data_IF_349337271691
#
_entry.id   IF_349337271691
#
_cell.length_a   1.000
_cell.length_b   1.000
_cell.length_c   1.000
_cell.angle_alpha   90.00
_cell.angle_beta   90.00
_cell.angle_gamma   90.00
#
_symmetry.space_group_name_H-M   'P 1'
#
loop_
_entity.id
_entity.type
_entity.pdbx_description
1 polymer ?
#
# COMPACT_ATOMS: atom_id res chain seq x y z
N UNK A 1 24.64 0.98 -14.71
CA UNK A 1 23.52 -0.40 -14.69
C UNK A 1 22.96 -0.44 -13.83
N UNK A 2 21.33 -0.05 -13.69
CA UNK A 2 20.69 -0.48 -12.71
C UNK A 2 20.91 -2.21 -12.07
N UNK A 3 20.68 -2.30 -11.39
CA UNK A 3 20.95 -3.21 -10.47
C UNK A 3 19.16 -4.33 -10.86
N UNK A 4 19.64 -5.34 -11.06
CA UNK A 4 17.87 -6.36 -11.16
C UNK A 4 18.27 -7.40 -9.88
N UNK A 5 17.08 -7.17 -9.03
CA UNK A 5 16.95 -7.99 -8.26
C UNK A 5 15.62 -9.08 -8.06
N UNK A 6 15.60 -10.01 -7.52
CA UNK A 6 14.04 -10.90 -7.61
C UNK A 6 13.77 -10.62 -6.92
N UNK A 7 12.20 -10.71 -7.39
CA UNK A 7 11.20 -10.80 -6.08
C UNK A 7 11.38 -11.61 -5.07
N UNK A 8 11.02 -10.93 -3.60
CA UNK A 8 11.41 -11.51 -2.27
C UNK A 8 9.50 -11.56 -2.00
N UNK A 9 9.99 -12.13 -0.12
CA UNK A 9 8.34 -12.29 0.45
C UNK A 9 7.17 -12.52 -0.49
N UNK A 10 5.89 -11.88 -0.58
CA UNK A 10 4.97 -12.05 -0.58
C UNK A 10 4.91 -12.01 -1.95
N UNK A 11 5.46 -11.13 -2.96
CA UNK A 11 5.69 -10.39 -3.89
C UNK A 11 5.88 -11.43 -5.05
N UNK A 12 5.99 -12.86 -5.28
CA UNK A 12 5.87 -13.72 -6.19
C UNK A 12 4.45 -14.18 -6.25
N UNK A 13 3.65 -14.21 -5.28
CA UNK A 13 2.45 -14.71 -4.90
C UNK A 13 1.35 -13.42 -5.77
N UNK A 14 1.69 -12.10 -5.18
CA UNK A 14 1.10 -11.12 -5.66
C UNK A 14 1.44 -10.97 -7.12
N UNK A 15 1.94 -10.97 -7.72
CA UNK A 15 2.84 -11.13 -9.32
C UNK A 15 1.86 -12.46 -10.06
N UNK A 16 1.79 -13.20 -9.69
CA UNK A 16 1.12 -14.75 -10.19
C UNK A 16 -0.25 -14.09 -9.56
N UNK A 17 -0.73 -13.69 -8.94
CA UNK A 17 -2.52 -13.90 -8.77
C UNK A 17 -2.61 -12.49 -9.37
N UNK A 18 -2.06 -11.47 -9.54
CA UNK A 18 -2.30 -10.21 -10.48
C UNK A 18 -2.62 -10.88 -11.98
N UNK A 19 -1.34 -11.61 -12.49
CA UNK A 19 -1.56 -12.40 -13.52
C UNK A 19 -2.88 -13.43 -14.09
N UNK A 20 -3.23 -13.62 -12.63
CA UNK A 20 -4.41 -14.60 -13.27
C UNK A 20 -5.51 -13.51 -12.67
N UNK A 21 -5.99 -12.82 -12.66
CA UNK A 21 -7.22 -11.63 -12.22
C UNK A 21 -7.63 -11.11 -13.70
N UNK A 22 -8.62 -10.70 -13.84
CA UNK A 22 -9.65 -9.92 -14.44
C UNK A 22 -9.40 -8.82 -14.32
N UNK A 23 -9.21 -8.33 -13.36
CA UNK A 23 -9.42 -7.50 -12.60
C UNK A 23 -8.01 -6.13 -12.35
N UNK A 24 -7.91 -4.89 -13.18
CA UNK A 24 -6.54 -4.23 -13.63
C UNK A 24 -6.51 -3.68 -12.38
N UNK A 25 -6.84 -3.40 -11.03
CA UNK A 25 -6.87 -3.25 -9.94
C UNK A 25 -6.74 -3.77 -8.55
N UNK A 26 -6.86 -4.62 -8.72
CA UNK A 26 -7.15 -6.25 -7.56
C UNK A 26 -6.02 -6.00 -6.77
N UNK A 27 -5.01 -5.35 -7.37
CA UNK A 27 -3.90 -5.63 -6.20
C UNK A 27 -3.41 -4.07 -6.03
N UNK A 28 -4.33 -2.85 -6.10
CA UNK A 28 -4.38 -1.68 -6.01
C UNK A 28 -5.02 -1.29 -4.54
N UNK A 29 -4.03 -0.99 -3.14
CA UNK A 29 -4.65 -0.26 -1.97
C UNK A 29 -4.66 1.43 -2.02
N UNK A 30 -5.91 1.48 -1.72
CA UNK A 30 -5.52 3.35 -1.51
C UNK A 30 -6.43 3.58 -0.30
N UNK A 31 -6.04 4.48 0.42
CA UNK A 31 -6.92 5.39 1.77
C UNK A 31 -6.54 6.78 1.45
N UNK A 32 -7.07 7.08 2.32
CA UNK A 32 -7.04 9.26 2.36
C UNK A 32 -7.35 9.35 4.15
N UNK A 33 -6.37 10.02 4.23
CA UNK A 33 -6.38 10.84 5.78
C UNK A 33 -6.56 12.05 5.85
N UNK A 34 -7.74 12.35 6.81
CA UNK A 34 -8.42 13.33 7.14
C UNK A 34 -7.72 14.47 7.65
N UNK A 35 -7.35 15.54 7.16
CA UNK A 35 -6.58 16.53 7.76
C UNK A 35 -7.71 17.64 8.08
N UNK A 36 -7.56 18.26 9.74
CA UNK A 36 -8.72 18.96 9.73
C UNK A 36 -7.83 19.78 10.66
N UNK A 37 -7.88 21.66 9.89
CA UNK A 37 -7.51 22.79 10.80
C UNK A 37 -6.87 23.33 9.47
N UNK A 38 -6.16 24.16 9.74
CA UNK A 38 -5.03 25.32 9.12
C UNK A 38 -4.02 24.08 8.02
N UNK A 39 -3.83 24.20 6.96
CA UNK A 39 -3.06 23.35 6.37
C UNK A 39 -2.36 24.58 4.70
N UNK A 40 -0.61 24.35 5.36
CA UNK A 40 0.12 25.08 4.20
C UNK A 40 -0.07 23.37 2.88
N UNK A 41 -0.78 23.51 2.61
CA UNK A 41 -0.96 22.86 1.43
C UNK A 41 0.34 22.32 0.28
N UNK A 42 0.61 23.68 0.11
CA UNK A 42 1.79 23.34 -1.29
C UNK A 42 3.32 23.54 -0.18
N UNK A 43 3.45 23.56 1.57
CA UNK A 43 4.51 22.71 1.83
C UNK A 43 4.23 21.15 2.06
N UNK A 44 2.76 20.41 2.20
CA UNK A 44 2.66 19.19 2.20
C UNK A 44 2.87 18.65 1.46
N UNK A 45 2.85 19.18 0.34
CA UNK A 45 2.82 18.77 -1.42
C UNK A 45 4.49 18.32 -1.57
N UNK A 46 4.97 19.86 -1.28
CA UNK A 46 6.37 19.14 -1.28
C UNK A 46 7.11 18.18 -0.31
N UNK A 47 7.10 18.26 1.26
CA UNK A 47 7.21 16.84 1.79
C UNK A 47 6.80 15.81 1.50
N UNK A 48 5.48 15.79 0.55
CA UNK A 48 5.16 14.23 0.02
C UNK A 48 6.24 14.09 -0.81
N UNK A 49 6.01 14.72 -1.67
CA UNK A 49 7.45 14.62 -2.97
C UNK A 49 8.86 14.10 -2.08
N UNK A 50 8.99 14.60 -1.62
CA UNK A 50 10.85 14.13 -0.79
C UNK A 50 10.10 12.64 -0.15
N UNK A 51 9.17 12.69 0.74
CA UNK A 51 9.28 11.39 1.09
C UNK A 51 8.81 10.50 0.32
N UNK A 52 8.21 10.54 -0.66
CA UNK A 52 8.06 9.08 -1.22
C UNK A 52 9.53 9.14 -2.40
N UNK A 53 10.35 10.17 -2.10
CA UNK A 53 11.64 9.98 -2.81
C UNK A 53 12.29 9.18 -1.96
N UNK A 54 12.53 9.23 -1.18
CA UNK A 54 12.93 8.54 0.07
C UNK A 54 12.58 6.53 0.10
N UNK A 55 11.58 6.64 0.04
CA UNK A 55 11.41 5.33 0.18
C UNK A 55 11.64 4.50 -1.61
N UNK A 56 12.47 3.72 -1.66
CA UNK A 56 12.62 3.12 -2.61
C UNK A 56 12.13 2.34 -3.53
N UNK A 57 11.40 1.45 -2.50
CA UNK A 57 10.52 0.56 -3.52
C UNK A 57 9.31 1.34 -3.94
N UNK A 58 8.53 2.03 -3.41
CA UNK A 58 7.64 3.69 -4.48
C UNK A 58 8.72 3.79 -6.14
N UNK A 59 9.20 3.70 -6.42
CA UNK A 59 10.24 3.75 -6.99
C UNK A 59 10.41 2.00 -7.96
N UNK A 60 10.04 1.55 -7.75
CA UNK A 60 10.72 0.34 -8.01
C UNK A 60 9.58 -0.10 -9.35
N UNK A 61 10.50 -1.04 -10.33
CA UNK A 61 9.51 -1.27 -11.95
C UNK A 61 9.82 -2.71 -11.68
N UNK A 62 8.74 -3.36 -12.21
CA UNK A 62 8.93 -5.05 -12.68
C UNK A 62 9.05 -5.47 -14.27
N UNK A 63 9.29 -6.70 -14.16
CA UNK A 63 9.47 -6.85 -15.92
C UNK A 63 9.69 -8.51 -15.56
N UNK A 64 8.98 -9.21 -16.62
CA UNK A 64 8.90 -10.62 -16.88
C UNK A 64 9.94 -11.05 -17.73
N UNK A 65 10.89 -11.64 -17.69
CA UNK A 65 11.79 -12.07 -18.84
C UNK A 65 11.95 -13.65 -18.89
N UNK A 66 11.48 -14.25 -19.86
CA UNK A 66 12.10 -16.08 -19.91
C UNK A 66 11.29 -16.77 -18.30
N UNK A 67 10.18 -16.21 -18.51
CA UNK A 67 9.42 -16.61 -17.37
C UNK A 67 9.80 -16.26 -15.98
N UNK A 68 11.16 -15.72 -15.54
CA UNK A 68 11.29 -15.08 -14.28
C UNK A 68 10.63 -13.73 -14.07
N UNK A 69 10.41 -13.08 -13.41
CA UNK A 69 10.24 -11.81 -13.12
C UNK A 69 11.34 -10.88 -11.89
N UNK A 70 11.74 -10.16 -12.74
CA UNK A 70 12.94 -8.87 -11.90
C UNK A 70 12.24 -8.06 -11.59
N UNK A 71 12.47 -7.18 -10.56
CA UNK A 71 12.51 -5.90 -10.25
C UNK A 71 13.77 -5.12 -10.17
N UNK A 72 13.64 -3.58 -9.78
CA UNK A 72 14.72 -2.30 -9.78
C UNK A 72 13.98 -1.47 -9.27
N UNK A 73 15.25 -0.61 -8.43
CA UNK A 73 14.83 0.76 -8.76
C UNK A 73 15.03 1.55 -9.32
N UNK A 74 14.24 1.91 -10.01
CA UNK A 74 14.49 3.21 -10.89
C UNK A 74 14.81 4.45 -10.55
N UNK A 75 15.78 4.73 -10.78
CA UNK A 75 17.21 5.75 -10.48
C UNK A 75 16.56 7.51 -10.99
N UNK A 76 16.13 7.35 -12.28
CA UNK A 76 15.86 7.98 -12.81
C UNK A 76 14.10 8.61 -12.68
N UNK A 77 13.32 8.04 -12.36
CA UNK A 77 11.94 8.11 -11.63
C UNK A 77 12.42 9.00 -10.30
N UNK A 78 11.49 10.22 -10.22
CA UNK A 78 11.61 11.30 -9.26
C UNK A 78 10.09 11.90 -9.10
N UNK A 79 9.90 12.14 -7.79
CA UNK A 79 8.26 12.01 -7.34
C UNK A 79 8.04 13.67 -7.87
N UNK A 80 7.41 14.07 -7.89
CA UNK A 80 6.99 15.71 -8.45
C UNK A 80 5.59 15.83 -7.48
N UNK A 81 5.72 17.09 -6.56
CA UNK A 81 4.66 17.05 -5.72
C UNK A 81 3.29 16.91 -6.41
N UNK A 82 2.62 16.22 -5.88
CA UNK A 82 1.02 15.66 -5.83
C UNK A 82 0.19 16.90 -6.20
N UNK A 83 -0.53 16.07 -6.98
CA UNK A 83 -1.68 17.72 -7.50
C UNK A 83 -2.66 17.89 -6.14
N UNK A 84 -3.61 19.07 -6.42
CA UNK A 84 -4.33 19.66 -5.37
C UNK A 84 -5.51 20.13 -6.24
N UNK A 85 -6.22 19.15 -5.76
CA UNK A 85 -7.57 19.36 -6.29
C UNK A 85 -8.87 20.46 -5.02
N UNK A 86 -9.55 21.48 -5.63
CA UNK A 86 -9.51 21.98 -4.71
C UNK A 86 -11.30 21.86 -5.25
N UNK A 87 -12.37 20.94 -4.16
CA UNK A 87 -13.76 20.67 -4.43
C UNK A 87 -14.39 21.34 -3.55
N UNK A 88 -14.36 22.77 -3.18
CA UNK A 88 -15.38 23.69 -2.57
C UNK A 88 -16.43 24.04 -3.07
N UNK A 89 -16.44 23.96 -4.65
CA UNK A 89 -17.53 24.93 -5.22
C UNK A 89 -18.36 23.51 -5.63
N UNK A 90 -18.38 22.30 -4.93
CA UNK A 90 -18.94 21.31 -5.72
C UNK A 90 -20.22 21.19 -4.72
N UNK A 91 -21.40 20.61 -4.86
CA UNK A 91 -22.51 20.85 -4.60
C UNK A 91 -22.69 19.84 -2.91
N UNK A 92 -21.54 18.87 -3.37
CA UNK A 92 -21.23 17.90 -1.99
C UNK A 92 -19.67 17.75 -2.25
N UNK A 93 -18.87 18.31 -1.92
CA UNK A 93 -17.47 18.04 -2.21
C UNK A 93 -16.78 17.02 -1.25
N UNK A 94 -17.37 16.34 -0.64
CA UNK A 94 -17.16 15.04 0.33
C UNK A 94 -17.21 13.59 -1.02
N UNK A 95 -18.48 13.87 -1.49
CA UNK A 95 -19.25 12.95 -2.38
C UNK A 95 -18.17 13.07 -3.80
N UNK A 96 -17.76 14.48 -3.97
CA UNK A 96 -17.10 14.37 -5.33
C UNK A 96 -15.96 14.24 -5.37
N UNK A 97 -14.85 14.25 -3.59
CA UNK A 97 -13.96 13.61 -3.23
C UNK A 97 -13.74 12.13 -3.15
N UNK A 98 -14.70 11.67 -2.73
CA UNK A 98 -14.76 9.97 -3.25
C UNK A 98 -14.86 9.75 -4.60
N UNK A 99 -15.49 10.09 -5.44
CA UNK A 99 -15.91 10.21 -6.47
C UNK A 99 -14.81 9.99 -7.47
N UNK A 100 -14.01 11.03 -7.34
CA UNK A 100 -12.35 11.30 -8.14
C UNK A 100 -11.29 10.27 -7.48
N UNK A 101 -11.23 10.13 -6.06
CA UNK A 101 -10.54 9.09 -5.70
C UNK A 101 -11.09 7.46 -6.23
N UNK A 102 -12.18 6.90 -6.55
CA UNK A 102 -13.10 5.92 -6.92
C UNK A 102 -12.46 5.75 -8.65
N UNK A 103 -12.32 6.71 -9.29
CA UNK A 103 -12.30 6.89 -10.81
C UNK A 103 -10.50 6.98 -11.13
N UNK A 104 -9.97 7.07 -10.06
CA UNK A 104 -8.32 6.80 -10.23
C UNK A 104 -8.17 5.01 -10.06
N UNK A 105 -8.92 4.84 -8.85
CA UNK A 105 -9.21 3.09 -8.80
C UNK A 105 -9.49 2.55 -9.81
N UNK A 106 -9.83 2.81 -10.84
CA UNK A 106 -11.02 1.58 -11.63
C UNK A 106 -9.92 1.80 -12.96
N UNK A 107 -8.56 2.93 -13.22
CA UNK A 107 -7.33 2.85 -13.57
C UNK A 107 -6.98 1.81 -13.60
N UNK A 108 -6.60 1.25 -15.17
CA UNK A 108 -5.38 -0.11 -14.99
C UNK A 108 -4.10 -0.06 -14.85
N UNK A 109 -3.59 -0.47 -13.53
CA UNK A 109 -2.93 -0.20 -12.63
C UNK A 109 -1.95 -1.48 -12.13
N UNK A 110 -2.14 -2.13 -13.16
CA UNK A 110 -1.23 -3.47 -13.05
C UNK A 110 0.35 -3.31 -13.20
N UNK A 111 0.98 -4.22 -12.29
CA UNK A 111 2.82 -3.44 -12.22
C UNK A 111 3.30 -3.73 -13.95
N UNK A 112 2.82 -4.06 -14.86
CA UNK A 112 3.79 -4.57 -16.20
C UNK A 112 2.41 -2.94 -16.92
N UNK A 113 1.77 -1.70 -16.62
CA UNK A 113 0.91 -1.33 -17.27
C UNK A 113 1.85 -0.16 -17.69
N UNK A 114 3.17 0.06 -17.30
CA UNK A 114 3.94 1.09 -17.59
C UNK A 114 3.40 2.62 -16.53
N UNK A 115 2.37 2.75 -16.11
CA UNK A 115 2.03 3.63 -14.91
C UNK A 115 2.12 3.59 -14.00
N UNK A 116 2.57 4.71 -13.10
CA UNK A 116 3.18 5.14 -11.96
C UNK A 116 2.30 4.04 -10.71
N UNK A 117 3.09 3.02 -10.26
CA UNK A 117 2.38 2.02 -9.45
C UNK A 117 2.22 2.61 -7.78
N UNK A 118 2.64 4.33 -7.47
CA UNK A 118 2.61 5.13 -6.01
C UNK A 118 2.16 6.24 -6.65
N UNK A 119 0.84 7.24 -5.81
CA UNK A 119 0.34 7.98 -6.33
C UNK A 119 0.00 8.65 -5.09
N UNK A 120 -0.05 9.87 -4.95
CA UNK A 120 -1.04 10.83 -3.87
C UNK A 120 -1.50 11.83 -4.33
N UNK A 121 -2.17 12.66 -3.60
CA UNK A 121 -2.93 13.76 -4.25
C UNK A 121 -3.53 14.37 -2.51
N UNK A 122 -3.68 15.67 -2.92
CA UNK A 122 -4.28 16.40 -1.78
C UNK A 122 -5.73 17.16 -2.41
N UNK A 123 -6.59 16.99 -1.39
CA UNK A 123 -8.14 16.99 -2.14
C UNK A 123 -8.73 18.11 -1.59
N UNK A 124 -8.92 19.93 -1.46
CA UNK A 124 -9.35 20.12 -0.59
C UNK A 124 -11.17 20.33 -0.34
N UNK A 125 -11.55 19.87 0.78
CA UNK A 125 -13.35 19.89 0.69
C UNK A 125 -13.67 20.94 1.41
N UNK A 126 -13.43 21.91 2.70
CA UNK A 126 -13.63 23.25 2.97
C UNK A 126 -12.60 23.70 3.18
N UNK A 127 -12.51 25.11 3.80
CA UNK A 127 -11.39 25.47 4.49
C UNK A 127 -10.55 25.54 5.61
N UNK A 128 -10.99 24.58 6.29
CA UNK A 128 -10.50 23.84 7.08
C UNK A 128 -10.48 22.32 7.02
N UNK A 129 -10.60 21.64 6.48
CA UNK A 129 -10.87 20.02 5.45
C UNK A 129 -10.35 19.67 4.39
N UNK A 130 -9.13 18.56 4.35
CA UNK A 130 -8.66 18.60 3.59
C UNK A 130 -8.44 16.72 3.30
N UNK A 131 -8.09 15.91 2.35
CA UNK A 131 -8.46 14.46 1.97
C UNK A 131 -6.69 14.69 1.76
N UNK A 132 -5.80 13.40 2.05
CA UNK A 132 -4.65 13.10 1.83
C UNK A 132 -5.32 12.02 1.23
N UNK A 133 -5.13 11.76 0.06
CA UNK A 133 -5.12 10.44 -0.93
C UNK A 133 -4.27 9.49 -1.12
N UNK A 134 -3.39 8.64 -1.32
CA UNK A 134 -2.73 7.91 -1.37
C UNK A 134 -3.23 6.30 -1.88
N UNK A 135 -2.71 6.01 -3.34
CA UNK A 135 -2.53 4.91 -3.95
C UNK A 135 -1.42 4.21 -3.91
N UNK A 136 -1.10 2.72 -3.48
CA UNK A 136 -0.14 2.27 -3.84
C UNK A 136 -0.47 0.48 -4.73
N UNK A 137 0.61 0.47 -5.32
CA UNK A 137 0.23 -1.06 -5.55
C UNK A 137 0.78 -1.93 -4.62
N UNK A 138 0.42 -3.02 -4.33
CA UNK A 138 0.73 -3.99 -3.47
C UNK A 138 2.37 -4.53 -3.66
N UNK A 139 2.65 -4.82 -4.50
CA UNK A 139 4.03 -5.54 -4.94
C UNK A 139 5.06 -3.88 -4.38
N UNK A 140 4.52 -2.63 -3.93
CA UNK A 140 5.66 -1.91 -3.28
C UNK A 140 5.47 -2.03 -1.83
N UNK A 141 4.51 -2.30 -1.30
CA UNK A 141 4.39 -1.83 -0.02
C UNK A 141 3.20 -3.18 0.82
N UNK A 142 3.08 -2.82 2.27
CA UNK A 142 2.46 -3.96 3.12
C UNK A 142 1.70 -2.87 4.20
N UNK A 143 0.80 -3.35 4.77
CA UNK A 143 0.10 -3.09 5.97
C UNK A 143 0.88 -2.55 6.99
N UNK A 144 2.57 -2.79 7.07
CA UNK A 144 3.58 -1.18 7.64
C UNK A 144 3.81 -0.40 6.98
N UNK A 145 4.16 -0.28 5.96
CA UNK A 145 4.79 0.34 4.96
C UNK A 145 3.91 1.50 5.11
N UNK A 146 2.47 1.69 5.02
CA UNK A 146 1.80 2.89 4.89
C UNK A 146 1.68 3.80 5.93
N UNK A 147 1.85 3.13 7.30
CA UNK A 147 1.82 4.35 8.38
C UNK A 147 3.43 4.67 8.50
N UNK A 148 4.11 3.73 8.09
CA UNK A 148 5.73 4.66 8.06
C UNK A 148 6.12 5.89 7.09
N UNK A 149 5.35 5.48 6.00
CA UNK A 149 5.56 6.33 4.78
C UNK A 149 4.78 8.02 4.94
N UNK A 150 3.80 7.67 5.78
CA UNK A 150 2.76 8.72 6.46
C UNK A 150 3.34 9.59 7.43
N UNK A 151 3.98 8.66 8.50
CA UNK A 151 4.98 9.24 9.38
C UNK A 151 5.94 10.26 8.98
N UNK A 152 6.64 9.40 8.08
CA UNK A 152 7.62 10.25 7.60
C UNK A 152 7.65 11.31 6.75
N UNK A 153 6.45 11.45 5.86
CA UNK A 153 6.26 12.58 5.13
C UNK A 153 5.55 13.48 6.34
N UNK A 154 4.63 13.17 7.07
CA UNK A 154 4.41 14.29 8.06
C UNK A 154 5.42 15.17 9.18
N UNK A 155 7.01 14.09 9.38
CA UNK A 155 7.86 14.68 9.97
C UNK A 155 8.85 15.71 9.09
N UNK A 156 9.04 15.11 7.94
CA UNK A 156 9.27 16.36 6.86
C UNK A 156 8.80 17.65 7.29
N UNK A 157 7.12 17.68 6.71
CA UNK A 157 6.29 18.72 6.92
C UNK A 157 6.61 19.59 7.94
N UNK A 158 6.54 18.87 9.62
CA UNK A 158 6.68 19.34 10.74
C UNK A 158 7.57 20.10 10.97
N UNK A 159 8.99 19.38 10.31
CA UNK A 159 10.29 20.16 10.38
C UNK A 159 10.40 21.34 9.50
N UNK A 160 9.70 21.19 8.41
CA UNK A 160 10.06 22.90 7.54
C UNK A 160 8.94 23.69 8.19
N UNK A 161 7.73 22.92 8.81
CA UNK A 161 6.65 24.36 9.79
C UNK A 161 7.72 25.02 10.09
N UNK A 162 8.81 24.69 11.30
CA UNK A 162 9.46 24.75 12.47
C UNK A 162 10.45 25.45 11.61
N UNK A 163 11.22 25.82 10.40
CA UNK A 163 12.61 25.82 9.84
C UNK A 163 13.51 24.70 9.98
N UNK A 164 13.25 23.50 10.54
CA UNK A 164 14.22 22.64 10.65
C UNK A 164 14.78 21.95 9.21
N UNK A 165 15.88 21.63 9.74
CA UNK A 165 16.36 20.51 8.24
C UNK A 165 15.35 19.32 8.30
N UNK A 166 15.41 18.59 6.76
CA UNK A 166 14.75 17.78 6.88
C UNK A 166 15.62 16.15 7.54
N UNK A 167 14.31 15.43 8.42
CA UNK A 167 14.58 14.42 8.75
C UNK A 167 15.34 13.43 7.28
N UNK A 168 16.26 12.67 8.34
CA UNK A 168 16.85 11.54 7.54
C UNK A 168 15.24 10.34 7.43
N UNK A 169 15.82 9.64 5.96
CA UNK A 169 15.40 8.39 5.74
C UNK A 169 15.16 7.40 6.62
N UNK A 170 14.18 7.07 7.40
CA UNK A 170 14.36 6.35 8.54
C UNK A 170 14.13 4.26 7.55
N UNK A 171 14.17 4.49 6.04
CA UNK A 171 14.08 3.59 5.59
C UNK A 171 15.57 2.85 4.91
N UNK A 172 15.15 1.77 5.43
CA UNK A 172 16.32 0.55 5.00
C UNK A 172 16.61 0.74 3.70
N UNK A 173 17.59 0.61 2.89
CA UNK A 173 17.59 0.00 1.08
C UNK A 173 16.96 -1.39 1.06
N UNK A 174 15.87 -1.16 -0.02
CA UNK A 174 15.51 -2.49 -0.72
C UNK A 174 16.49 -3.71 -0.93
N UNK A 175 17.69 -3.17 -1.47
CA UNK A 175 18.91 -4.23 -1.90
C UNK A 175 18.86 -5.04 -0.34
N UNK A 176 19.45 -4.41 0.77
CA UNK A 176 19.64 -4.97 1.87
C UNK A 176 18.70 -5.90 2.48
N UNK A 177 17.67 -5.73 1.99
CA UNK A 177 15.98 -6.83 2.05
C UNK A 177 16.37 -7.66 1.43
N UNK A 178 16.79 -7.51 0.39
CA UNK A 178 16.57 -8.79 -0.82
C UNK A 178 17.63 -9.72 -0.41
N UNK A 179 18.75 -9.10 -0.01
CA UNK A 179 20.09 -10.32 0.74
C UNK A 179 19.64 -10.79 2.00
N UNK A 180 18.89 -9.95 2.89
CA UNK A 180 18.24 -10.79 4.13
C UNK A 180 17.64 -11.99 3.59
N UNK A 181 16.57 -11.86 2.82
CA UNK A 181 15.57 -12.97 2.22
C UNK A 181 16.83 -14.20 1.61
N UNK A 182 17.87 -13.55 0.67
CA UNK A 182 18.71 -14.89 -0.34
C UNK A 182 19.59 -15.72 1.34
N UNK A 183 20.19 -14.87 2.12
CA UNK A 183 20.71 -15.59 3.22
C UNK A 183 20.00 -16.32 3.85
N UNK A 184 18.51 -15.67 4.33
CA UNK A 184 17.57 -16.67 4.96
C UNK A 184 17.00 -17.58 4.40
N UNK A 185 16.60 -18.27 2.76
CA UNK A 185 16.72 -19.15 2.26
C UNK A 185 17.79 -20.07 2.21
N UNK A 186 19.20 -19.67 2.36
CA UNK A 186 20.49 -20.53 2.30
C UNK A 186 20.54 -21.29 3.71
N UNK A 187 19.98 -20.95 5.17
CA UNK A 187 20.08 -21.34 6.33
C UNK A 187 19.50 -22.49 7.00
N UNK A 188 19.50 -22.80 7.59
CA UNK A 188 19.25 -23.92 8.33
C UNK A 188 17.52 -23.41 8.80
N UNK A 189 17.21 -22.28 9.34
CA UNK A 189 16.25 -21.70 9.86
C UNK A 189 15.21 -22.25 8.23
N UNK A 190 15.52 -21.80 7.66
CA UNK A 190 14.58 -21.95 6.23
C UNK A 190 14.18 -23.84 6.30
N UNK A 191 14.67 -24.21 6.13
CA UNK A 191 15.26 -26.02 6.28
C UNK A 191 13.71 -25.94 7.48
N UNK A 192 14.56 -25.72 8.95
CA UNK A 192 13.29 -25.96 9.92
C UNK A 192 11.62 -25.47 9.57
N UNK A 193 11.82 -23.69 9.03
CA UNK A 193 10.31 -23.46 9.29
C UNK A 193 9.72 -24.50 8.10
N UNK A 194 10.29 -24.86 6.90
CA UNK A 194 9.57 -25.45 6.29
C UNK A 194 9.10 -26.85 6.60
N UNK A 195 10.02 -27.31 7.29
CA UNK A 195 9.61 -29.01 7.99
C UNK A 195 8.24 -28.70 9.02
N UNK A 196 8.24 -27.47 9.72
CA UNK A 196 7.46 -26.98 10.72
C UNK A 196 6.17 -26.93 9.34
N UNK A 197 6.30 -26.16 8.19
CA UNK A 197 4.85 -25.86 7.85
C UNK A 197 4.54 -27.04 7.18
N UNK A 198 4.58 -28.16 6.56
CA UNK A 198 4.94 -29.07 5.93
C UNK A 198 4.46 -30.02 7.18
N UNK A 199 4.35 -29.83 8.76
CA UNK A 199 3.67 -30.96 9.00
C UNK A 199 2.42 -30.03 10.17
N UNK A 200 2.33 -28.45 9.88
CA UNK A 200 1.27 -28.23 10.26
C UNK A 200 -0.06 -28.12 8.99
N UNK A 201 0.54 -28.09 8.08
CA UNK A 201 -0.54 -28.42 6.62
C UNK A 201 -0.85 -29.61 6.44
N UNK A 202 -0.67 -30.83 7.24
CA UNK A 202 -0.88 -32.43 7.06
C UNK A 202 -2.13 -32.56 8.20
N UNK A 203 -2.19 -31.41 9.24
CA UNK A 203 -2.81 -31.57 9.94
C UNK A 203 -4.09 -30.27 10.65
N UNK A 204 -4.09 -29.52 9.19
CA UNK A 204 -5.08 -28.32 9.42
C UNK A 204 -6.39 -29.32 8.89
N UNK A 205 -7.43 -28.76 9.50
CA UNK A 205 -8.54 -29.27 8.75
C UNK A 205 -9.38 -28.42 7.50
N UNK A 206 -10.28 -28.63 6.96
CA UNK A 206 -10.85 -27.81 5.78
C UNK A 206 -10.86 -26.90 5.56
N UNK A 207 -10.78 -25.85 4.40
CA UNK A 207 -10.76 -24.33 4.98
C UNK A 207 -12.18 -24.22 5.41
N UNK A 208 -12.35 -23.24 6.33
CA UNK A 208 -13.63 -22.89 6.83
C UNK A 208 -14.17 -21.37 6.20
N UNK A 209 -15.45 -21.54 5.52
CA UNK A 209 -16.21 -20.42 5.14
C UNK A 209 -17.57 -19.59 5.92
N UNK A 210 -17.30 -18.76 5.70
CA UNK A 210 -18.18 -17.67 6.60
C UNK A 210 -19.86 -18.10 5.57
N UNK A 211 -19.62 -18.30 4.31
CA UNK A 211 -20.31 -18.39 3.82
C UNK A 211 -21.10 -20.01 3.07
N UNK A 212 -22.53 -19.91 3.97
CA UNK A 212 -23.25 -21.28 3.20
C UNK A 212 -23.38 -21.43 1.79
N UNK A 213 -23.22 -20.86 1.03
CA UNK A 213 -23.52 -21.10 -0.33
C UNK A 213 -22.09 -21.92 -1.51
N UNK A 214 -21.94 -22.63 -2.01
CA UNK A 214 -21.40 -23.22 -3.07
C UNK A 214 -20.76 -21.95 -3.39
N UNK A 215 -19.35 -21.69 -3.66
CA UNK A 215 -18.55 -20.69 -4.46
C UNK A 215 -19.03 -20.62 -5.96
N UNK A 216 -19.91 -19.45 -6.05
CA UNK A 216 -19.88 -19.61 -7.43
C UNK A 216 -19.12 -19.93 -8.43
N UNK A 217 -19.16 -20.49 -9.42
CA UNK A 217 -17.78 -21.03 -10.73
C UNK A 217 -17.99 -19.20 -11.29
N UNK A 218 -16.54 -19.53 -11.25
CA UNK A 218 -15.74 -18.16 -11.86
C UNK A 218 -16.99 -17.08 -12.58
N UNK A 219 -17.42 -16.26 -11.48
CA UNK A 219 -18.67 -15.56 -12.59
C UNK A 219 -17.90 -14.01 -13.25
N UNK A 220 -17.91 -13.57 -14.23
CA UNK A 220 -16.85 -12.93 -14.48
C UNK A 220 -17.43 -11.05 -14.06
N UNK A 221 -17.77 -11.09 -12.95
CA UNK A 221 -18.07 -9.78 -12.24
C UNK A 221 -17.84 -9.66 -10.98
N UNK A 222 -16.54 -10.69 -10.54
CA UNK A 222 -16.21 -10.35 -9.35
C UNK A 222 -16.09 -8.53 -9.15
N UNK A 223 -16.58 -7.44 -8.69
CA UNK A 223 -16.30 -6.05 -8.37
C UNK A 223 -15.57 -6.33 -6.86
N UNK A 224 -14.96 -5.21 -6.65
CA UNK A 224 -14.69 -4.70 -5.45
C UNK A 224 -16.20 -4.15 -4.58
N UNK A 225 -16.51 -5.27 -3.50
CA UNK A 225 -17.06 -4.45 -2.43
C UNK A 225 -16.91 -3.95 -1.73
N UNK A 226 -16.99 -3.03 -1.31
CA UNK A 226 -16.56 -2.03 -0.16
C UNK A 226 -17.52 -1.42 0.73
N UNK A 227 -17.76 -2.23 2.10
CA UNK A 227 -18.41 -2.01 2.58
C UNK A 227 -17.96 -1.13 4.01
N UNK A 228 -18.71 0.01 4.46
CA UNK A 228 -18.38 1.03 5.79
C UNK A 228 -19.33 0.35 6.65
N UNK A 229 -18.59 -0.38 8.22
CA UNK A 229 -19.47 -0.47 8.98
C UNK A 229 -18.70 0.40 10.26
N UNK A 230 -20.11 1.04 10.75
CA UNK A 230 -19.66 2.04 11.49
C UNK A 230 -20.57 1.48 13.02
N UNK A 231 -19.55 1.11 14.31
CA UNK A 231 -19.98 0.80 15.14
C UNK A 231 -19.86 2.01 16.22
N UNK A 232 -20.58 2.00 17.10
CA UNK A 232 -20.49 2.63 18.85
C UNK A 232 -19.08 1.95 19.13
N UNK A 233 -17.46 3.22 19.67
CA UNK A 233 -16.73 2.80 20.22
C UNK A 233 -16.90 1.68 21.54
N UNK A 234 -18.42 1.69 22.20
CA UNK A 234 -18.60 0.74 23.13
C UNK A 234 -18.83 -0.77 22.83
N UNK A 235 -19.30 -0.85 21.26
CA UNK A 235 -19.59 -2.19 20.81
C UNK A 235 -18.15 -2.71 20.23
N UNK A 236 -16.83 -2.23 20.38
CA UNK A 236 -15.63 -2.98 20.30
C UNK A 236 -14.81 -3.54 21.83
N UNK A 237 -15.45 -2.91 22.63
CA UNK A 237 -15.02 -3.65 24.06
C UNK A 237 -15.87 -4.86 24.29
N UNK A 238 -17.09 -5.25 23.29
CA UNK A 238 -17.65 -6.47 23.72
C UNK A 238 -17.13 -7.21 22.92
N UNK A 239 -16.58 -7.29 21.72
CA UNK A 239 -15.99 -8.07 20.74
C UNK A 239 -14.31 -8.57 21.17
N UNK A 240 -13.51 -7.55 21.79
CA UNK A 240 -12.01 -8.40 22.74
C UNK A 240 -12.78 -9.27 23.10
N UNK A 241 -12.22 -10.79 23.05
CA UNK A 241 -12.45 -11.19 23.99
C UNK A 241 -11.72 -11.24 25.43
N UNK A 242 -11.79 -11.55 26.58
CA UNK A 242 -11.18 -11.45 28.11
C UNK A 242 -10.20 -12.11 27.68
N UNK A 243 -9.20 -11.81 27.14
CA UNK A 243 -7.74 -12.24 26.73
C UNK A 243 -6.57 -12.41 28.31
N UNK A 244 -7.10 -13.61 29.09
CA UNK A 244 -6.56 -13.43 30.15
C UNK A 244 -4.89 -13.30 29.72
N UNK A 245 -4.19 -12.55 30.19
CA UNK A 245 -2.87 -12.85 30.19
C UNK A 245 -2.31 -14.38 30.93
N UNK A 246 -1.63 -14.92 30.02
CA UNK A 246 -1.09 -15.82 30.17
C UNK A 246 0.47 -15.39 30.12
N UNK A 247 1.10 -15.19 30.96
CA UNK A 247 3.00 -15.03 31.04
C UNK A 247 3.29 -16.22 30.60
#
# INVERSE_FOLDING_TARGET
MTQRLPLVAAQPGIWMAEKLSDLPSAWSVAHYVELNGELDAPLLAKAVAVGMQQADTLRMRFTEENGEVWQWIDPEHTFGEPPIADLRDQPDPHHAALALMQADLRQNLRADSGKPLAFHQLIRIDDTRWYWYQRYHHLLVDGFSFPAITRQIAAIYRAWQSDAPTPESPFTPFADVVEEYQRYHQSEAWQRDGAFWAQQRRELPPPASMSAAPLPGRSASAGILRMKLSAPAGAFRQLAPAGGAHA
#
